data_IF_015159018316
#
_entry.id   IF_015159018316
#
_cell.length_a   1.000
_cell.length_b   1.000
_cell.length_c   1.000
_cell.angle_alpha   90.00
_cell.angle_beta   90.00
_cell.angle_gamma   90.00
#
_symmetry.space_group_name_H-M   'P 1'
#
loop_
_entity.id
_entity.type
_entity.pdbx_description
1 polymer ?
#
# COMPACT_ATOMS: atom_id res chain seq x y z
N UNK A 1 0.27 12.48 -66.76
CA UNK A 1 0.69 11.52 -66.96
C UNK A 1 -0.29 10.22 -65.74
N UNK A 2 -1.11 9.11 -66.80
CA UNK A 2 -2.12 8.65 -65.97
C UNK A 2 -1.47 7.63 -64.99
N UNK A 3 -2.40 7.62 -63.70
CA UNK A 3 -2.54 6.24 -62.93
C UNK A 3 -2.80 6.02 -61.92
N UNK A 4 -4.11 5.54 -61.43
CA UNK A 4 -4.71 4.35 -61.31
C UNK A 4 -5.15 4.20 -60.08
N UNK A 5 -6.33 3.05 -59.65
CA UNK A 5 -6.45 2.48 -58.94
C UNK A 5 -7.53 3.21 -57.79
N UNK A 6 -8.64 3.02 -56.95
CA UNK A 6 -9.03 1.94 -57.53
C UNK A 6 -10.22 1.52 -56.10
N UNK A 7 -11.44 1.74 -56.48
CA UNK A 7 -13.12 1.54 -55.86
C UNK A 7 -12.76 0.23 -55.12
N UNK A 8 -12.84 0.06 -53.57
CA UNK A 8 -13.56 -0.90 -52.97
C UNK A 8 -14.15 -0.57 -51.50
N UNK A 9 -15.32 -0.69 -51.76
CA UNK A 9 -15.87 -0.84 -50.95
C UNK A 9 -16.32 -1.81 -50.03
N UNK A 10 -15.59 -1.74 -48.58
CA UNK A 10 -15.81 -2.99 -47.81
C UNK A 10 -15.39 -2.52 -46.10
N UNK A 11 -16.40 -2.48 -45.97
CA UNK A 11 -17.39 -3.17 -45.04
C UNK A 11 -16.58 -3.53 -44.28
N UNK A 12 -15.89 -3.48 -43.21
CA UNK A 12 -15.58 -3.95 -41.69
C UNK A 12 -14.71 -3.35 -40.77
N UNK A 13 -15.80 -3.13 -39.95
CA UNK A 13 -15.91 -2.80 -38.49
C UNK A 13 -15.24 -3.69 -37.41
N UNK A 14 -13.59 -2.91 -37.52
CA UNK A 14 -12.96 -3.48 -36.40
C UNK A 14 -12.95 -2.45 -35.11
N UNK A 15 -13.93 -2.56 -34.27
CA UNK A 15 -13.50 -1.69 -33.00
C UNK A 15 -12.71 -2.79 -32.10
N UNK A 16 -11.55 -1.90 -32.10
CA UNK A 16 -10.36 -2.84 -31.23
C UNK A 16 -10.70 -2.53 -29.86
N UNK A 17 -11.02 -3.39 -29.48
CA UNK A 17 -11.70 -3.28 -27.88
C UNK A 17 -10.34 -3.19 -27.09
N UNK A 18 -10.44 -2.02 -26.33
CA UNK A 18 -9.21 -2.15 -25.36
C UNK A 18 -10.11 -2.55 -24.24
N UNK A 19 -10.03 -3.83 -23.65
CA UNK A 19 -10.60 -3.57 -21.83
C UNK A 19 -9.18 -3.67 -21.36
N UNK A 20 -8.71 -2.51 -21.29
CA UNK A 20 -7.28 -1.93 -20.08
C UNK A 20 -7.62 -2.62 -18.66
N UNK A 21 -7.76 -3.84 -18.17
CA UNK A 21 -8.10 -4.20 -16.81
C UNK A 21 -6.77 -3.26 -16.34
N UNK A 22 -7.28 -2.27 -15.40
CA UNK A 22 -5.83 -1.79 -14.16
C UNK A 22 -5.94 -3.12 -13.50
N UNK A 23 -5.36 -3.98 -13.62
CA UNK A 23 -4.84 -4.77 -12.16
C UNK A 23 -3.89 -3.99 -11.99
N UNK A 24 -4.15 -3.68 -10.59
CA UNK A 24 -3.71 -2.76 -9.07
C UNK A 24 -2.49 -3.65 -9.06
N UNK A 25 -1.50 -3.80 -9.22
CA UNK A 25 -0.31 -4.55 -8.93
C UNK A 25 -0.01 -3.97 -7.17
N UNK A 26 0.07 -4.75 -6.74
CA UNK A 26 0.14 -4.20 -4.94
C UNK A 26 1.54 -3.78 -5.10
N UNK A 27 2.17 -4.26 -5.74
CA UNK A 27 3.80 -4.03 -5.47
C UNK A 27 4.41 -2.50 -6.30
N UNK A 28 2.96 -1.93 -6.92
CA UNK A 28 3.66 -0.48 -7.78
C UNK A 28 3.20 0.35 -6.89
N UNK A 29 2.00 0.11 -5.54
CA UNK A 29 2.29 0.76 -4.28
C UNK A 29 3.10 1.19 -3.68
N UNK A 30 4.20 0.47 -3.39
CA UNK A 30 5.72 0.62 -2.34
C UNK A 30 6.53 1.67 -3.10
N UNK A 31 6.28 2.11 -4.39
CA UNK A 31 7.29 2.93 -5.41
C UNK A 31 7.03 4.64 -5.51
N UNK A 32 5.87 5.03 -4.90
CA UNK A 32 5.70 6.56 -4.41
C UNK A 32 6.35 6.90 -3.22
N UNK A 33 7.37 7.13 -3.32
CA UNK A 33 8.11 8.22 -1.63
C UNK A 33 7.84 9.38 -1.92
N UNK A 34 6.78 9.70 -2.85
CA UNK A 34 6.31 11.30 -2.93
C UNK A 34 4.95 11.09 -1.73
N UNK A 35 4.22 10.51 -1.07
CA UNK A 35 3.09 10.81 -0.55
C UNK A 35 3.49 10.21 1.06
N UNK A 36 5.04 8.88 1.44
CA UNK A 36 5.08 9.09 2.82
C UNK A 36 5.50 10.01 3.77
N UNK A 37 5.21 10.24 5.16
CA UNK A 37 5.94 11.13 5.77
C UNK A 37 6.79 10.69 6.59
N UNK A 38 7.53 10.57 7.61
CA UNK A 38 8.47 10.51 8.20
C UNK A 38 8.08 10.19 9.72
N UNK A 39 8.48 9.07 10.46
CA UNK A 39 8.08 8.54 11.93
C UNK A 39 9.68 8.58 12.70
N UNK A 40 9.28 9.41 13.61
CA UNK A 40 10.28 9.24 14.96
C UNK A 40 9.67 8.53 16.01
N UNK A 41 10.49 7.31 16.32
CA UNK A 41 9.96 6.13 17.49
C UNK A 41 10.92 7.34 18.97
N UNK A 42 9.78 7.11 19.75
CA UNK A 42 10.03 7.84 21.52
C UNK A 42 10.35 6.79 22.31
N UNK A 43 9.76 5.36 22.01
CA UNK A 43 10.33 4.10 22.63
C UNK A 43 10.55 2.73 21.78
N UNK A 44 11.55 2.64 22.14
CA UNK A 44 12.08 1.89 20.88
C UNK A 44 11.95 0.19 21.63
N UNK A 45 12.19 -0.27 23.03
CA UNK A 45 12.69 -1.14 24.04
C UNK A 45 11.17 -1.05 24.98
N UNK A 46 11.00 -1.98 24.68
CA UNK A 46 9.63 -2.07 26.48
C UNK A 46 10.24 -3.63 26.79
N UNK A 47 10.78 -4.26 28.25
CA UNK A 47 10.37 -5.14 29.04
C UNK A 47 9.55 -5.29 29.64
N UNK A 48 8.96 -6.66 29.79
CA UNK A 48 7.71 -6.73 30.45
C UNK A 48 8.57 -8.08 31.49
N UNK A 49 8.37 -7.44 32.81
CA UNK A 49 9.67 -8.57 33.95
C UNK A 49 9.03 -9.74 33.82
N UNK A 50 8.95 -11.05 34.94
CA UNK A 50 8.36 -12.23 35.59
C UNK A 50 6.74 -11.79 34.69
N UNK A 51 6.35 -12.92 33.92
CA UNK A 51 5.40 -13.12 33.62
C UNK A 51 4.45 -13.94 33.92
N UNK A 52 3.36 -14.58 34.35
CA UNK A 52 2.91 -15.52 34.57
C UNK A 52 2.20 -16.41 33.30
N UNK A 53 1.79 -17.34 33.46
CA UNK A 53 1.16 -18.35 32.16
C UNK A 53 -0.36 -17.91 32.16
N UNK A 54 -0.72 -17.39 30.97
CA UNK A 54 -2.06 -16.71 30.46
C UNK A 54 -1.85 -15.25 30.92
N UNK A 55 -1.75 -14.92 31.63
CA UNK A 55 -1.43 -13.06 31.90
C UNK A 55 -1.19 -12.28 29.87
N UNK A 56 -2.02 -11.28 30.51
CA UNK A 56 -2.14 -10.48 29.23
C UNK A 56 -1.28 -8.97 29.27
N UNK A 57 -0.14 -9.38 28.82
CA UNK A 57 0.79 -7.83 28.96
C UNK A 57 0.32 -6.89 28.22
N UNK A 58 -0.18 -5.34 27.96
CA UNK A 58 0.04 -4.03 26.89
C UNK A 58 1.12 -3.54 27.38
N UNK A 59 1.97 -3.60 25.86
CA UNK A 59 2.70 -2.59 25.73
C UNK A 59 2.28 -1.30 24.75
N UNK A 60 2.83 -0.27 25.44
CA UNK A 60 2.13 0.99 24.55
C UNK A 60 3.69 0.92 23.90
N UNK A 61 3.76 1.43 22.48
CA UNK A 61 4.41 2.52 22.00
C UNK A 61 4.47 3.69 21.38
N UNK A 62 5.19 4.41 21.59
CA UNK A 62 4.83 5.99 20.88
C UNK A 62 5.81 6.12 19.74
N UNK A 63 5.17 6.93 18.93
CA UNK A 63 5.96 7.46 17.86
C UNK A 63 5.43 8.86 17.84
N UNK A 64 6.49 9.92 16.86
CA UNK A 64 5.78 11.44 16.43
C UNK A 64 6.44 11.20 15.07
N UNK A 65 4.81 12.17 13.98
CA UNK A 65 5.55 12.44 12.93
C UNK A 65 6.25 13.15 12.92
N UNK A 66 7.15 13.11 12.35
CA UNK A 66 8.55 14.22 12.08
C UNK A 66 8.39 15.04 10.36
N UNK A 67 7.73 13.97 9.76
CA UNK A 67 7.64 15.20 8.05
C UNK A 67 6.27 16.01 8.03
N UNK A 68 6.52 16.33 6.93
CA UNK A 68 5.31 17.38 6.98
C UNK A 68 3.69 17.23 6.12
N UNK A 69 3.99 15.93 6.13
CA UNK A 69 2.39 14.84 5.31
C UNK A 69 1.92 14.78 6.69
N UNK A 70 0.08 14.41 6.13
CA UNK A 70 -0.39 13.36 7.66
C UNK A 70 0.05 12.34 7.49
N UNK A 71 -0.03 11.73 8.59
CA UNK A 71 0.57 10.46 8.84
C UNK A 71 -1.32 9.28 8.85
N UNK A 72 -1.08 8.13 7.92
CA UNK A 72 -1.50 7.43 8.12
C UNK A 72 -1.22 5.95 8.67
N UNK A 73 -1.95 5.06 9.64
CA UNK A 73 -1.24 3.78 9.23
C UNK A 73 -2.60 2.63 8.94
N UNK A 74 -1.94 2.35 7.51
CA UNK A 74 -2.80 1.70 6.51
C UNK A 74 -2.66 0.07 7.14
N UNK A 75 -1.49 -0.62 7.70
CA UNK A 75 -1.58 -1.55 7.92
C UNK A 75 -0.41 -2.08 9.27
N UNK A 76 -0.70 -2.11 10.68
CA UNK A 76 -0.45 -2.56 12.06
C UNK A 76 -0.25 -3.66 11.77
N UNK A 77 0.65 -4.76 11.64
CA UNK A 77 0.84 -6.41 12.07
C UNK A 77 2.17 -6.38 13.01
N UNK A 78 1.66 -7.34 14.12
CA UNK A 78 2.51 -8.15 14.66
C UNK A 78 3.74 -8.68 13.90
N UNK A 79 4.64 -8.93 14.83
CA UNK A 79 5.71 -10.08 14.04
C UNK A 79 5.65 -11.28 14.38
N UNK A 80 4.88 -11.37 15.82
CA UNK A 80 4.60 -13.18 16.24
C UNK A 80 3.68 -13.24 16.26
N UNK A 81 2.01 -14.39 15.84
CA UNK A 81 1.03 -14.14 16.13
C UNK A 81 0.58 -14.66 16.69
N UNK A 82 1.32 -14.47 18.19
CA UNK A 82 1.41 -14.33 19.85
C UNK A 82 0.72 -12.76 20.17
N UNK A 83 1.20 -12.24 19.25
CA UNK A 83 0.52 -10.75 20.02
C UNK A 83 -0.17 -9.99 19.14
N UNK A 84 -0.90 -9.00 19.52
CA UNK A 84 -1.74 -8.51 19.08
C UNK A 84 -1.77 -6.91 19.19
N UNK A 85 -1.75 -6.08 17.78
CA UNK A 85 -1.92 -5.06 17.85
C UNK A 85 -2.94 -3.72 17.84
N UNK A 86 -3.07 -3.23 18.83
CA UNK A 86 -3.75 -2.03 18.74
C UNK A 86 -3.45 -0.58 18.89
N UNK A 87 -4.02 -0.07 18.23
CA UNK A 87 -3.67 1.06 17.58
C UNK A 87 -5.06 2.03 17.49
N UNK A 88 -4.96 3.42 17.96
CA UNK A 88 -5.70 4.54 17.18
C UNK A 88 -5.61 4.69 15.69
N UNK A 89 -6.97 4.36 15.05
CA UNK A 89 -7.45 5.12 13.88
C UNK A 89 -7.43 7.00 13.88
#
# INVERSE_FOLDING_TARGET
>A
MKNGVGLTAGLLLVLAACNSGTDIDANAIMADSGNYTSIKWLDSIKSFDTITMGEQVKLGFRFRNTGDKPLYLTNVKAACGCTVPDYTR
#
